data_IF_586821037971
#
_entry.id   IF_586821037971
#
_cell.length_a   1.000
_cell.length_b   1.000
_cell.length_c   1.000
_cell.angle_alpha   90.00
_cell.angle_beta   90.00
_cell.angle_gamma   90.00
#
_symmetry.space_group_name_H-M   'P 1'
#
loop_
_entity.id
_entity.type
_entity.pdbx_description
1 polymer ?
#
# COMPACT_ATOMS: atom_id res chain seq x y z
N UNK A 1 16.22 30.29 -38.34
CA UNK A 1 16.90 29.20 -38.02
C UNK A 1 15.64 28.04 -37.52
N UNK A 2 14.54 28.35 -37.54
CA UNK A 2 13.59 27.53 -36.59
C UNK A 2 12.75 26.69 -38.54
N UNK A 3 12.74 27.52 -39.51
CA UNK A 3 12.11 27.29 -41.06
C UNK A 3 12.96 25.88 -41.91
N UNK A 4 14.34 25.79 -41.60
CA UNK A 4 15.11 24.59 -42.24
C UNK A 4 14.86 23.44 -42.08
N UNK A 5 14.31 23.25 -40.89
CA UNK A 5 14.43 21.84 -40.15
C UNK A 5 13.16 20.82 -41.05
N UNK A 6 13.53 19.70 -41.55
CA UNK A 6 12.99 19.21 -42.54
C UNK A 6 11.77 18.39 -41.73
N UNK A 7 10.24 18.48 -42.16
CA UNK A 7 9.01 17.47 -41.28
C UNK A 7 9.35 16.51 -41.38
N UNK A 8 10.76 15.63 -42.17
CA UNK A 8 10.76 14.31 -42.25
C UNK A 8 11.54 14.06 -40.86
N UNK A 9 12.19 14.73 -40.23
CA UNK A 9 13.09 14.92 -38.51
C UNK A 9 11.95 14.51 -37.16
N UNK A 10 11.10 15.47 -37.66
CA UNK A 10 9.90 16.02 -36.23
C UNK A 10 9.52 14.25 -36.59
N UNK A 11 9.27 13.59 -37.82
CA UNK A 11 8.20 12.87 -38.07
C UNK A 11 9.34 11.27 -37.46
N UNK A 12 10.40 11.18 -37.66
CA UNK A 12 11.06 10.21 -37.79
C UNK A 12 11.45 10.07 -35.81
N UNK A 13 11.52 11.58 -35.06
CA UNK A 13 11.45 11.39 -33.99
C UNK A 13 10.37 10.91 -33.11
N UNK A 14 9.11 11.45 -33.35
CA UNK A 14 7.87 10.87 -32.99
C UNK A 14 8.22 9.57 -33.00
N UNK A 15 8.38 8.73 -34.19
CA UNK A 15 8.50 7.29 -34.14
C UNK A 15 9.29 6.65 -33.47
N UNK A 16 10.55 7.38 -32.96
CA UNK A 16 11.43 6.67 -31.83
C UNK A 16 10.99 6.79 -30.80
N UNK A 17 10.12 7.96 -30.30
CA UNK A 17 9.33 8.26 -29.19
C UNK A 17 8.11 6.85 -29.05
N UNK A 18 7.82 6.71 -29.80
CA UNK A 18 6.58 5.88 -30.16
C UNK A 18 7.33 4.31 -29.52
N UNK A 19 8.07 3.89 -30.21
CA UNK A 19 8.85 3.03 -30.41
C UNK A 19 9.68 2.62 -28.90
N UNK A 20 9.87 3.58 -28.24
CA UNK A 20 10.24 3.85 -27.05
C UNK A 20 9.60 3.23 -25.69
N UNK A 21 8.39 4.18 -25.48
CA UNK A 21 7.07 3.73 -25.00
C UNK A 21 6.46 2.32 -25.61
N UNK A 22 6.56 2.01 -26.36
CA UNK A 22 6.19 0.87 -26.86
C UNK A 22 6.98 0.00 -26.32
N UNK A 23 8.10 -0.01 -26.41
CA UNK A 23 9.03 -1.09 -25.66
C UNK A 23 8.69 -1.31 -24.17
N UNK A 24 8.93 -0.39 -23.72
CA UNK A 24 8.84 -0.37 -22.33
C UNK A 24 7.91 -1.09 -21.90
N UNK A 25 6.64 0.05 -22.06
CA UNK A 25 5.37 -1.00 -21.99
C UNK A 25 5.18 -2.12 -22.22
N UNK A 26 6.06 -2.76 -22.93
CA UNK A 26 6.15 -4.81 -23.22
C UNK A 26 7.09 -4.93 -22.35
N UNK A 27 8.23 -4.37 -22.27
CA UNK A 27 9.19 -5.05 -20.89
C UNK A 27 8.61 -5.19 -19.44
N UNK A 28 7.56 -3.90 -19.29
CA UNK A 28 6.97 -3.96 -17.76
C UNK A 28 6.11 -4.94 -17.79
N UNK A 29 5.43 -4.77 -19.12
CA UNK A 29 4.05 -6.47 -19.15
C UNK A 29 4.38 -7.43 -18.87
N UNK A 30 5.73 -7.63 -18.90
CA UNK A 30 6.26 -9.13 -18.57
C UNK A 30 6.89 -9.17 -17.47
N UNK A 31 6.84 -8.12 -16.56
CA UNK A 31 7.35 -7.87 -15.19
C UNK A 31 6.67 -8.00 -14.70
N UNK A 32 5.08 -7.56 -14.76
CA UNK A 32 4.06 -7.22 -13.76
C UNK A 32 3.35 -8.83 -13.29
N UNK A 33 3.44 -8.93 -12.03
CA UNK A 33 2.37 -9.82 -11.81
C UNK A 33 0.84 -9.41 -11.15
N UNK A 34 1.07 -8.27 -10.83
CA UNK A 34 -0.80 -7.77 -10.91
C UNK A 34 -1.56 -8.19 -11.90
N UNK A 35 -3.09 -8.80 -11.72
CA UNK A 35 -3.96 -8.14 -12.84
C UNK A 35 -4.38 -6.97 -13.03
N UNK A 36 -4.28 -5.91 -12.18
CA UNK A 36 -5.28 -4.66 -12.17
C UNK A 36 -3.82 -3.77 -12.83
N UNK A 37 -2.77 -4.01 -12.85
CA UNK A 37 -1.81 -3.35 -13.12
C UNK A 37 -1.16 -3.92 -14.72
N UNK A 38 -1.40 -4.91 -14.80
CA UNK A 38 -1.50 -5.45 -16.17
C UNK A 38 -2.35 -5.02 -17.29
N UNK A 39 -3.98 -4.67 -16.34
CA UNK A 39 -4.95 -4.37 -17.35
C UNK A 39 -4.68 -3.17 -17.57
N UNK A 40 -3.85 -2.20 -16.91
CA UNK A 40 -3.48 -0.57 -16.84
C UNK A 40 -2.58 -0.54 -17.97
N UNK A 41 -1.72 -1.24 -18.41
CA UNK A 41 -0.74 -1.37 -19.15
C UNK A 41 -1.39 -1.07 -20.45
N UNK A 42 -2.10 -2.38 -20.73
CA UNK A 42 -3.28 -2.68 -22.10
C UNK A 42 -4.02 -1.97 -22.51
N UNK A 43 -4.87 -1.50 -21.16
CA UNK A 43 -6.06 -0.97 -21.22
C UNK A 43 -6.19 0.68 -22.06
N UNK A 44 -4.92 1.50 -21.30
CA UNK A 44 -4.79 3.16 -21.21
C UNK A 44 -4.50 3.09 -22.62
N UNK A 45 -3.30 2.63 -23.09
CA UNK A 45 -3.43 2.93 -24.76
C UNK A 45 -4.13 2.66 -25.54
N UNK A 46 -4.95 1.47 -25.18
CA UNK A 46 -6.24 1.40 -25.97
C UNK A 46 -7.09 2.51 -26.12
N UNK A 47 -7.68 2.33 -25.03
CA UNK A 47 -8.68 3.84 -24.69
C UNK A 47 -8.18 4.89 -25.66
N UNK A 48 -6.80 5.14 -25.12
CA UNK A 48 -6.55 6.74 -25.88
C UNK A 48 -6.39 6.75 -27.45
N UNK A 49 -6.02 5.41 -28.26
CA UNK A 49 -6.24 5.30 -29.42
C UNK A 49 -7.78 5.45 -29.97
N UNK A 50 -9.05 4.89 -29.08
CA UNK A 50 -10.29 4.13 -29.86
C UNK A 50 -11.29 5.86 -29.32
N UNK A 51 -10.79 6.42 -28.20
CA UNK A 51 -11.47 7.50 -27.75
C UNK A 51 -11.40 8.83 -27.46
N UNK A 52 -9.22 8.26 -27.51
CA UNK A 52 -8.88 9.89 -27.78
C UNK A 52 -7.74 10.39 -26.23
N UNK A 53 -6.74 10.93 -25.99
CA UNK A 53 -5.69 10.57 -25.24
C UNK A 53 -6.16 11.34 -23.83
N UNK A 54 -6.57 12.46 -23.58
CA UNK A 54 -7.23 12.78 -22.60
C UNK A 54 -7.90 11.63 -21.72
N UNK A 55 -8.95 10.98 -22.32
CA UNK A 55 -9.83 10.13 -21.53
C UNK A 55 -8.83 9.29 -21.41
N UNK A 56 -8.12 8.51 -22.00
CA UNK A 56 -7.00 7.23 -21.78
C UNK A 56 -6.56 7.77 -20.61
N UNK A 57 -6.14 9.08 -20.30
CA UNK A 57 -5.37 9.83 -19.14
C UNK A 57 -5.92 9.69 -17.81
N UNK A 58 -7.31 9.91 -18.18
CA UNK A 58 -8.19 10.37 -16.94
C UNK A 58 -8.57 8.72 -16.19
N UNK A 59 -9.12 7.93 -17.50
CA UNK A 59 -9.52 7.15 -16.40
C UNK A 59 -8.00 6.06 -15.89
N UNK A 60 -6.59 6.11 -16.60
CA UNK A 60 -6.01 5.59 -16.43
C UNK A 60 -5.40 5.64 -14.50
N UNK A 61 -5.60 7.43 -14.74
CA UNK A 61 -5.32 8.20 -13.60
C UNK A 61 -6.37 7.64 -12.29
N UNK A 62 -7.86 7.40 -12.68
CA UNK A 62 -8.66 6.82 -11.53
C UNK A 62 -8.43 5.65 -11.00
N UNK A 63 -8.09 4.73 -12.31
CA UNK A 63 -7.56 3.47 -12.27
C UNK A 63 -6.63 3.06 -11.20
N UNK A 64 -5.63 4.17 -11.08
CA UNK A 64 -4.49 3.91 -10.58
C UNK A 64 -4.81 3.99 -8.81
N UNK A 65 -5.37 5.30 -8.84
CA UNK A 65 -5.62 5.93 -7.34
C UNK A 65 -6.60 5.08 -6.73
N UNK A 66 -7.63 4.21 -7.81
CA UNK A 66 -8.29 3.05 -6.83
C UNK A 66 -7.58 2.17 -6.76
N UNK A 67 -7.08 1.57 -7.48
CA UNK A 67 -6.13 0.68 -6.95
C UNK A 67 -4.62 0.32 -6.07
N UNK A 68 -4.37 1.49 -6.07
CA UNK A 68 -3.85 2.30 -4.51
C UNK A 68 -4.70 1.98 -3.37
N UNK A 69 -5.34 3.28 -3.20
CA UNK A 69 -6.55 2.70 -2.26
C UNK A 69 -6.56 1.89 -1.68
N UNK A 70 -7.28 0.37 -2.89
CA UNK A 70 -7.29 -1.05 -2.50
C UNK A 70 -5.77 -2.05 -1.94
N UNK A 71 -4.95 -1.44 -2.64
CA UNK A 71 -3.95 -2.24 -2.55
C UNK A 71 -3.54 -1.88 -1.05
N UNK A 72 -3.51 -0.86 -0.12
CA UNK A 72 -3.03 -0.03 0.61
C UNK A 72 -3.70 -0.67 1.82
N UNK A 73 -5.06 -0.06 1.74
CA UNK A 73 -6.31 -0.77 2.84
C UNK A 73 -6.24 -1.99 2.98
N UNK A 74 -5.32 -2.82 1.87
CA UNK A 74 -5.32 -4.45 1.89
C UNK A 74 -4.52 -4.56 2.83
N UNK A 75 -3.19 -3.71 2.42
CA UNK A 75 -1.85 -3.94 3.07
C UNK A 75 -1.83 -4.11 4.85
N UNK A 76 -1.94 -5.70 5.34
CA UNK A 76 -1.91 -6.16 6.67
C UNK A 76 -1.49 -5.43 7.69
N UNK A 77 -2.00 -4.64 8.55
CA UNK A 77 -1.63 -3.66 9.99
C UNK A 77 -1.13 -4.50 10.81
N UNK A 78 -1.65 -5.87 10.76
CA UNK A 78 -0.97 -6.72 11.95
C UNK A 78 -0.41 -8.03 11.33
N UNK A 79 0.89 -7.60 11.47
CA UNK A 79 1.83 -9.25 11.35
C UNK A 79 2.09 -9.94 12.79
N UNK A 80 1.74 -9.46 13.88
CA UNK A 80 2.05 -9.91 15.03
C UNK A 80 0.95 -9.77 16.39
N UNK A 81 -0.05 -10.82 16.77
CA UNK A 81 -0.70 -10.99 18.22
C UNK A 81 0.77 -11.29 19.13
N UNK A 82 1.40 -11.07 19.72
CA UNK A 82 2.05 -11.06 20.49
C UNK A 82 2.04 -10.09 21.89
N UNK A 83 1.79 -11.19 23.03
CA UNK A 83 1.01 -11.08 24.36
C UNK A 83 1.79 -10.67 25.07
N UNK A 84 2.23 -10.00 26.34
CA UNK A 84 3.14 -9.46 27.33
C UNK A 84 3.77 -10.06 28.11
N UNK A 85 3.61 -11.05 27.65
CA UNK A 85 5.13 -12.47 27.96
C UNK A 85 6.24 -12.24 27.89
N UNK A 86 6.49 -11.97 26.35
CA UNK A 86 7.59 -11.62 25.83
C UNK A 86 8.12 -10.37 25.53
N UNK A 87 7.83 -9.18 25.98
CA UNK A 87 8.21 -8.01 25.85
C UNK A 87 8.59 -7.08 27.27
N UNK A 88 9.74 -7.49 27.62
CA UNK A 88 10.07 -7.20 29.07
C UNK A 88 10.71 -5.32 28.81
N UNK A 89 9.75 -4.29 29.22
CA UNK A 89 10.48 -3.03 29.14
C UNK A 89 12.16 -3.26 28.97
N UNK A 90 13.32 -2.30 28.36
CA UNK A 90 14.21 -2.05 28.26
C UNK A 90 14.86 -1.52 30.06
N UNK A 91 14.04 -0.84 30.58
CA UNK A 91 14.55 -0.02 31.94
C UNK A 91 14.70 -1.25 32.40
N UNK A 92 16.02 -1.04 33.66
CA UNK A 92 16.21 -1.84 34.56
C UNK A 92 15.14 -1.01 35.88
N UNK A 93 14.36 -2.04 36.55
CA UNK A 93 13.43 -1.85 37.75
C UNK A 93 13.85 -2.99 39.10
N UNK A 94 13.51 -1.78 39.83
CA UNK A 94 13.85 -2.84 41.12
C UNK A 94 12.79 -3.96 41.85
N UNK A 95 13.52 -4.89 42.16
CA UNK A 95 12.99 -6.07 42.55
C UNK A 95 11.13 -5.66 42.59
N UNK A 96 11.21 -4.97 43.55
CA UNK A 96 10.17 -4.99 44.46
C UNK A 96 8.71 -4.79 43.41
N UNK A 97 8.97 -3.47 42.49
CA UNK A 97 8.47 -3.71 41.30
C UNK A 97 8.24 -4.21 40.26
N UNK A 98 9.08 -4.98 40.22
CA UNK A 98 8.95 -6.25 38.89
C UNK A 98 8.32 -7.30 39.71
N UNK A 99 8.41 -7.44 40.70
CA UNK A 99 7.30 -8.57 41.13
C UNK A 99 6.28 -8.27 41.30
N UNK A 100 6.10 -6.77 41.60
CA UNK A 100 4.28 -6.43 41.56
C UNK A 100 3.92 -6.24 39.86
N UNK A 101 4.58 -5.99 38.94
CA UNK A 101 4.04 -6.26 37.30
C UNK A 101 3.91 -7.17 37.26
N UNK A 102 4.96 -8.82 37.21
CA UNK A 102 4.69 -9.90 37.50
C UNK A 102 3.31 -10.50 38.09
N UNK A 103 3.16 -10.08 39.38
CA UNK A 103 1.78 -10.74 40.11
C UNK A 103 0.47 -10.09 39.13
N UNK A 104 0.67 -8.78 38.94
CA UNK A 104 -1.02 -7.90 38.18
C UNK A 104 -0.45 -7.83 36.78
N UNK A 105 0.75 -7.64 36.17
CA UNK A 105 0.52 -7.34 34.81
C UNK A 105 -0.09 -8.31 34.11
N UNK A 106 -0.43 -9.50 34.47
CA UNK A 106 -0.93 -10.73 33.85
C UNK A 106 -1.90 -10.43 33.52
N UNK A 107 -2.89 -9.79 34.36
CA UNK A 107 -4.49 -9.11 34.56
C UNK A 107 -4.56 -7.74 33.92
N UNK A 108 -4.16 -6.87 33.48
CA UNK A 108 -4.06 -5.74 33.66
C UNK A 108 -3.64 -4.78 32.56
N UNK A 109 -2.63 -5.48 32.01
CA UNK A 109 -1.46 -5.34 30.67
C UNK A 109 -1.29 -6.12 29.38
N UNK A 110 -1.87 -5.49 28.55
CA UNK A 110 -2.12 -5.78 27.00
C UNK A 110 -1.24 -4.86 25.95
N UNK A 111 -0.17 -5.53 25.94
CA UNK A 111 0.70 -4.43 25.08
C UNK A 111 0.45 -5.05 23.35
N UNK A 112 -0.21 -4.21 22.35
CA UNK A 112 -0.55 -4.47 20.89
C UNK A 112 0.87 -3.63 20.63
N UNK A 113 1.47 -4.05 19.32
CA UNK A 113 2.19 -3.20 18.75
C UNK A 113 1.90 -3.64 17.58
N UNK A 114 1.53 -2.25 17.03
CA UNK A 114 1.44 -1.99 15.46
C UNK A 114 2.37 -1.98 14.32
N UNK A 115 2.57 -2.84 13.35
CA UNK A 115 3.60 -2.79 12.63
C UNK A 115 2.79 -2.77 11.19
N UNK A 116 3.22 -0.84 10.17
CA UNK A 116 2.33 -0.99 9.12
C UNK A 116 1.83 0.58 8.99
N UNK A 117 1.22 0.91 8.04
CA UNK A 117 0.53 2.01 7.97
C UNK A 117 -0.33 2.26 8.45
N UNK A 118 -0.68 3.21 9.20
CA UNK A 118 -1.79 3.26 9.78
C UNK A 118 -2.68 4.60 8.97
N UNK A 119 -3.39 4.15 8.07
CA UNK A 119 -4.57 5.44 7.21
C UNK A 119 -5.98 5.25 7.46
N UNK A 120 -7.08 6.42 7.36
CA UNK A 120 -8.03 6.10 6.99
C UNK A 120 -9.05 4.89 6.39
N UNK A 121 -8.26 3.99 5.97
CA UNK A 121 -8.72 2.79 4.97
C UNK A 121 -8.58 1.57 5.21
N UNK A 122 -7.89 2.21 6.55
CA UNK A 122 -6.92 0.92 7.50
C UNK A 122 -7.43 0.83 9.04
N UNK A 123 -7.99 2.34 9.20
CA UNK A 123 -8.43 2.05 10.71
C UNK A 123 -9.17 1.45 11.44
N UNK A 124 -10.51 1.15 10.57
CA UNK A 124 -11.32 -0.10 10.71
C UNK A 124 -11.30 -0.89 11.24
N UNK A 125 -9.87 -1.20 10.43
CA UNK A 125 -9.54 -2.93 10.90
C UNK A 125 -8.90 -3.03 12.40
N UNK A 126 -8.12 -1.72 12.89
CA UNK A 126 -7.72 -1.67 13.96
C UNK A 126 -8.94 -1.31 14.84
N UNK A 127 -10.05 -0.78 14.99
CA UNK A 127 -10.70 -0.36 15.93
C UNK A 127 -11.53 -2.02 16.11
N UNK A 128 -11.68 -2.76 15.40
CA UNK A 128 -12.35 -4.01 15.66
C UNK A 128 -11.19 -4.57 16.74
N UNK A 129 -10.08 -5.44 16.07
CA UNK A 129 -9.16 -5.85 17.12
C UNK A 129 -9.23 -5.30 18.19
N UNK A 130 -9.20 -4.12 18.67
CA UNK A 130 -9.14 -3.23 19.91
C UNK A 130 -9.93 -3.75 20.82
N UNK A 131 -11.71 -3.44 19.90
CA UNK A 131 -12.95 -3.82 20.69
C UNK A 131 -12.91 -5.15 21.07
N UNK A 132 -12.20 -6.40 20.62
CA UNK A 132 -12.53 -7.89 20.59
C UNK A 132 -11.33 -7.65 21.46
N UNK A 133 -10.62 -7.23 21.88
CA UNK A 133 -9.42 -7.39 23.20
C UNK A 133 -9.95 -6.44 24.25
N UNK A 134 -10.48 -5.51 24.14
CA UNK A 134 -11.06 -4.98 25.82
C UNK A 134 -12.12 -5.39 25.60
N UNK A 135 -12.43 -6.16 25.09
CA UNK A 135 -14.25 -7.21 25.63
C UNK A 135 -13.97 -8.64 26.14
N UNK A 136 -12.58 -9.26 26.06
CA UNK A 136 -11.88 -10.29 26.44
C UNK A 136 -11.35 -9.79 27.78
N UNK A 137 -11.17 -8.88 28.38
CA UNK A 137 -10.16 -7.97 29.26
C UNK A 137 -11.58 -7.83 30.07
N UNK A 138 -12.83 -7.12 29.87
CA UNK A 138 -13.84 -7.11 30.40
C UNK A 138 -14.54 -8.23 30.98
N UNK A 139 -14.15 -9.40 30.51
CA UNK A 139 -14.77 -10.55 30.26
C UNK A 139 -14.36 -11.28 31.52
N UNK A 140 -13.22 -10.73 32.09
CA UNK A 140 -12.09 -11.48 32.87
C UNK A 140 -11.97 -10.69 34.57
N UNK A 141 -13.47 -9.63 34.63
CA UNK A 141 -13.67 -8.78 35.73
C UNK A 141 -15.04 -8.96 36.21
#
# INVERSE_FOLDING_TARGET
VVGAVPRAVVGAFMLSMGVGFTREGAETLFHTVDSVELGLILGMPLVMLGVGFLHGLLLGLLVALLHFIIMYSRAPIVRFHKTGATLVSNTVRPYEHRTCLERHGHHGLTIVSLEGFLMFGSAPQLTTVLGEIVREHEAWL
#
